data_IF_444883809255
#
_entry.id   IF_444883809255
#
_cell.length_a   1.000
_cell.length_b   1.000
_cell.length_c   1.000
_cell.angle_alpha   90.00
_cell.angle_beta   90.00
_cell.angle_gamma   90.00
#
_symmetry.space_group_name_H-M   'P 1'
#
loop_
_entity.id
_entity.type
_entity.pdbx_description
1 polymer ?
#
# COMPACT_ATOMS: atom_id res chain seq x y z
N UNK A 1 -3.33 -20.08 1.34
CA UNK A 1 -2.63 -19.17 1.14
C UNK A 1 -0.99 -20.18 -0.08
N UNK A 2 -1.52 -20.96 -0.48
CA UNK A 2 -0.67 -20.92 -1.80
C UNK A 2 -1.26 -20.21 -2.94
N UNK A 3 -2.47 -19.07 -2.46
CA UNK A 3 -2.74 -18.52 -3.33
C UNK A 3 -1.47 -17.16 -3.31
N UNK A 4 -0.63 -16.79 -2.53
CA UNK A 4 0.27 -15.77 -2.69
C UNK A 4 1.34 -15.03 -3.36
N UNK A 5 2.07 -16.46 -3.88
CA UNK A 5 2.86 -16.38 -4.92
C UNK A 5 2.08 -15.92 -6.29
N UNK A 6 0.98 -16.49 -6.84
CA UNK A 6 0.57 -16.47 -8.30
C UNK A 6 -0.11 -14.89 -8.30
N UNK A 7 -0.34 -14.11 -6.97
CA UNK A 7 -0.95 -12.55 -7.05
C UNK A 7 -0.08 -11.63 -7.82
N UNK A 8 1.52 -11.79 -6.90
CA UNK A 8 2.47 -11.32 -7.88
C UNK A 8 2.95 -11.10 -9.32
N UNK A 9 2.67 -12.34 -10.14
CA UNK A 9 3.36 -12.59 -10.99
C UNK A 9 2.41 -11.27 -12.14
N UNK A 10 0.89 -11.25 -12.12
CA UNK A 10 0.06 -10.88 -12.37
C UNK A 10 0.00 -9.34 -12.67
N UNK A 11 0.40 -8.46 -11.84
CA UNK A 11 1.02 -7.47 -12.12
C UNK A 11 1.56 -6.64 -12.88
N UNK A 12 2.78 -7.51 -13.16
CA UNK A 12 3.92 -7.18 -13.81
C UNK A 12 4.28 -7.92 -15.40
N UNK A 13 3.17 -6.84 -16.12
CA UNK A 13 3.01 -7.26 -17.44
C UNK A 13 4.56 -6.67 -18.12
N UNK A 14 5.07 -7.40 -18.48
CA UNK A 14 5.96 -7.40 -18.94
C UNK A 14 6.47 -8.27 -20.58
N UNK A 15 5.71 -7.85 -21.58
CA UNK A 15 6.27 -8.23 -22.72
C UNK A 15 7.81 -8.29 -23.17
N UNK A 16 7.95 -8.77 -22.75
CA UNK A 16 9.43 -9.17 -23.43
C UNK A 16 9.57 -9.62 -25.13
N UNK A 17 10.01 -8.67 -25.94
CA UNK A 17 10.43 -8.97 -27.71
C UNK A 17 11.19 -8.19 -27.58
N UNK A 18 12.36 -8.57 -27.68
CA UNK A 18 13.68 -7.23 -28.59
C UNK A 18 14.77 -8.14 -28.88
N UNK A 19 14.41 -8.65 -30.68
CA UNK A 19 15.69 -9.68 -30.78
C UNK A 19 16.95 -9.20 -30.94
N UNK A 20 17.90 -10.42 -30.03
CA UNK A 20 19.26 -9.94 -30.03
C UNK A 20 19.95 -11.28 -29.58
N UNK A 21 20.94 -11.85 -30.87
CA UNK A 21 21.49 -12.55 -31.81
C UNK A 21 22.65 -13.28 -30.55
N UNK A 22 22.90 -14.65 -29.60
CA UNK A 22 23.62 -15.72 -29.35
C UNK A 22 23.88 -16.91 -29.86
N UNK A 23 25.04 -17.84 -30.04
CA UNK A 23 25.45 -18.81 -30.53
C UNK A 23 24.87 -19.95 -30.22
N UNK A 24 23.87 -20.64 -30.22
CA UNK A 24 24.09 -21.89 -29.52
C UNK A 24 25.22 -23.23 -29.26
N UNK A 25 24.98 -23.44 -28.36
CA UNK A 25 25.80 -24.13 -27.90
C UNK A 25 25.68 -25.84 -28.26
N UNK A 26 26.91 -26.41 -27.72
CA UNK A 26 27.11 -28.14 -28.83
C UNK A 26 26.47 -29.11 -28.86
N UNK A 27 26.82 -29.92 -29.69
CA UNK A 27 25.52 -31.35 -29.62
C UNK A 27 25.46 -32.16 -28.83
N UNK A 28 26.36 -32.57 -27.75
CA UNK A 28 25.56 -33.61 -26.94
C UNK A 28 25.16 -33.02 -25.53
N UNK A 29 24.27 -31.76 -25.46
CA UNK A 29 23.15 -31.11 -24.39
C UNK A 29 21.95 -31.73 -25.24
N UNK A 30 21.51 -32.05 -26.40
CA UNK A 30 20.43 -32.32 -26.94
C UNK A 30 19.28 -33.62 -26.60
N UNK A 31 19.62 -34.28 -25.61
CA UNK A 31 19.21 -35.84 -25.60
C UNK A 31 18.47 -35.65 -23.90
N UNK A 32 18.81 -34.20 -23.49
CA UNK A 32 18.35 -34.48 -21.94
C UNK A 32 17.04 -33.61 -21.84
N UNK A 33 16.69 -32.64 -23.14
CA UNK A 33 15.61 -31.64 -22.66
C UNK A 33 14.41 -32.16 -23.76
N UNK A 34 14.37 -33.28 -24.55
CA UNK A 34 12.98 -34.02 -25.31
C UNK A 34 12.22 -34.43 -24.60
N UNK A 35 12.16 -34.94 -23.31
CA UNK A 35 11.23 -35.53 -22.64
C UNK A 35 10.55 -34.78 -21.42
N UNK A 36 11.10 -33.81 -21.87
CA UNK A 36 10.22 -32.71 -20.33
C UNK A 36 9.35 -31.79 -20.63
N UNK A 37 9.23 -31.58 -22.13
CA UNK A 37 8.56 -30.28 -23.48
C UNK A 37 6.92 -30.96 -23.40
N UNK A 38 6.96 -32.45 -23.13
CA UNK A 38 5.03 -32.59 -23.92
C UNK A 38 4.74 -32.51 -22.44
N UNK A 39 4.76 -33.19 -21.25
CA UNK A 39 3.58 -32.94 -19.94
C UNK A 39 4.01 -31.87 -19.31
N UNK A 40 4.63 -30.68 -19.44
CA UNK A 40 4.78 -29.07 -19.08
C UNK A 40 3.83 -28.72 -19.62
N UNK A 41 3.58 -29.07 -20.88
CA UNK A 41 2.86 -27.74 -21.85
C UNK A 41 0.91 -28.12 -21.60
N UNK A 42 0.62 -29.08 -21.64
CA UNK A 42 -0.62 -29.22 -20.85
C UNK A 42 -0.59 -28.81 -19.33
N UNK A 43 0.22 -29.13 -18.28
CA UNK A 43 0.18 -28.76 -17.22
C UNK A 43 0.35 -27.71 -16.99
N UNK A 44 0.85 -26.90 -17.92
CA UNK A 44 0.89 -25.05 -18.21
C UNK A 44 -0.17 -24.48 -18.99
N UNK A 45 -1.31 -25.18 -19.57
CA UNK A 45 -2.69 -25.06 -19.97
C UNK A 45 -3.51 -25.01 -19.31
N UNK A 46 -3.44 -25.90 -18.09
CA UNK A 46 -4.29 -26.75 -16.98
C UNK A 46 -4.16 -25.52 -15.66
N UNK A 47 -2.51 -25.11 -15.57
CA UNK A 47 -2.39 -24.04 -14.24
C UNK A 47 -2.89 -22.88 -14.80
N UNK A 48 -2.84 -22.18 -16.14
CA UNK A 48 -3.31 -20.95 -16.69
C UNK A 48 -4.96 -20.72 -17.06
N UNK A 49 -5.66 -22.37 -16.65
CA UNK A 49 -6.92 -22.58 -16.61
C UNK A 49 -7.02 -21.92 -15.38
N UNK A 50 -6.43 -21.85 -13.79
CA UNK A 50 -6.89 -21.79 -12.84
C UNK A 50 -6.10 -21.10 -12.27
N UNK A 51 -5.67 -19.21 -12.88
CA UNK A 51 -5.99 -17.93 -12.51
C UNK A 51 -6.69 -17.87 -11.69
N UNK A 52 -6.48 -17.56 -10.22
CA UNK A 52 -8.26 -16.59 -9.68
C UNK A 52 -8.21 -16.04 -10.38
N UNK A 53 -9.45 -15.62 -10.84
CA UNK A 53 -10.95 -14.57 -11.63
C UNK A 53 -10.37 -13.35 -10.90
N UNK A 54 -10.51 -12.36 -11.97
CA UNK A 54 -10.30 -10.97 -11.61
C UNK A 54 -11.12 -10.62 -10.68
N UNK A 55 -10.68 -9.87 -9.72
CA UNK A 55 -11.36 -9.66 -8.02
C UNK A 55 -12.63 -9.13 -9.01
N UNK A 56 -14.32 -9.97 -7.89
CA UNK A 56 -15.54 -9.58 -8.31
C UNK A 56 -15.23 -8.07 -7.99
N UNK A 57 -15.96 -7.29 -9.49
CA UNK A 57 -15.95 -5.86 -9.02
C UNK A 57 -16.81 -5.52 -8.01
N UNK A 58 -16.48 -4.25 -7.34
CA UNK A 58 -17.30 -4.05 -6.02
C UNK A 58 -18.38 -3.32 -6.63
N UNK A 59 -19.74 -3.74 -6.17
CA UNK A 59 -20.66 -2.82 -6.60
C UNK A 59 -21.60 -1.74 -5.69
N UNK A 60 -20.91 -2.06 -4.38
CA UNK A 60 -21.11 -1.07 -3.35
C UNK A 60 -20.79 0.52 -3.62
N UNK A 61 -21.53 1.71 -3.55
CA UNK A 61 -20.63 3.23 -4.07
C UNK A 61 -19.90 3.33 -2.12
N UNK A 62 -18.58 3.86 -2.55
CA UNK A 62 -18.12 4.67 -1.45
C UNK A 62 -17.41 5.99 -1.30
N UNK A 63 -18.03 5.92 -0.30
CA UNK A 63 -18.40 7.10 -0.11
C UNK A 63 -16.57 7.73 0.80
N UNK A 64 -16.14 9.37 0.36
CA UNK A 64 -14.75 9.38 0.88
C UNK A 64 -15.04 10.91 1.81
N UNK A 65 -14.64 10.55 2.96
CA UNK A 65 -14.42 11.87 4.38
C UNK A 65 -13.51 12.06 4.39
N UNK A 66 -12.50 12.82 3.24
CA UNK A 66 -11.29 13.23 3.63
C UNK A 66 -10.53 13.17 1.97
N UNK A 67 -10.00 14.74 1.44
CA UNK A 67 -9.48 14.84 0.12
C UNK A 67 -8.11 15.71 0.96
N UNK A 68 -7.36 14.83 1.76
CA UNK A 68 -5.86 15.26 1.65
C UNK A 68 -5.06 14.28 0.89
N UNK A 69 -4.19 14.55 1.07
CA UNK A 69 -2.85 13.91 0.43
C UNK A 69 -3.27 12.28 0.52
N UNK A 70 -3.48 11.33 1.78
CA UNK A 70 -3.99 10.31 1.46
C UNK A 70 -5.21 10.16 0.63
N UNK A 71 -6.29 10.84 0.93
CA UNK A 71 -7.38 10.51 0.70
C UNK A 71 -7.47 10.35 -0.78
N UNK A 72 -7.02 11.70 -1.47
CA UNK A 72 -6.35 11.52 -2.92
C UNK A 72 -5.70 10.46 -3.37
N UNK A 73 -4.51 10.12 -2.70
CA UNK A 73 -3.34 9.17 -2.95
C UNK A 73 -4.73 7.96 -3.46
N UNK A 74 -5.21 7.58 -1.72
CA UNK A 74 -6.05 5.94 -1.96
C UNK A 74 -7.04 6.25 -3.44
N UNK A 75 -7.82 7.47 -3.26
CA UNK A 75 -8.71 7.69 -4.73
C UNK A 75 -8.22 7.04 -6.04
N UNK A 76 -7.04 8.24 -6.53
CA UNK A 76 -6.37 7.64 -7.91
C UNK A 76 -5.53 6.11 -7.73
N UNK A 77 -5.30 5.86 -6.60
CA UNK A 77 -5.16 4.49 -6.97
C UNK A 77 -5.92 3.64 -6.97
N UNK A 78 -7.30 3.52 -6.07
CA UNK A 78 -8.43 2.69 -6.76
C UNK A 78 -9.02 3.28 -8.02
N UNK A 79 -8.44 3.77 -8.78
CA UNK A 79 -9.41 4.54 -9.94
C UNK A 79 -8.80 3.90 -11.04
N UNK A 80 -7.37 4.03 -10.72
CA UNK A 80 -5.86 3.21 -11.50
C UNK A 80 -6.39 1.82 -10.89
N UNK A 81 -6.63 1.26 -10.76
CA UNK A 81 -6.67 -0.31 -10.26
C UNK A 81 -7.72 -0.95 -11.03
N UNK A 82 -8.86 0.13 -12.10
CA UNK A 82 -9.86 -0.32 -12.25
C UNK A 82 -10.49 -1.36 -11.55
N UNK A 83 -10.45 -1.18 -10.25
CA UNK A 83 -11.33 -2.23 -9.58
C UNK A 83 -12.93 -1.14 -8.88
N UNK A 84 -13.02 -0.31 -9.52
CA UNK A 84 -14.23 0.44 -9.28
C UNK A 84 -14.93 0.78 -10.99
N UNK A 85 -15.72 -0.25 -11.66
CA UNK A 85 -16.55 0.53 -12.84
C UNK A 85 -17.08 1.80 -12.96
N UNK A 86 -16.83 2.49 -13.82
CA UNK A 86 -16.51 3.78 -14.24
C UNK A 86 -17.90 4.65 -13.88
N UNK A 87 -19.10 3.56 -13.68
CA UNK A 87 -21.03 3.71 -12.63
C UNK A 87 -21.25 3.82 -11.05
N UNK A 88 -20.06 3.21 -10.11
CA UNK A 88 -20.41 2.97 -9.16
C UNK A 88 -19.68 4.00 -8.23
N UNK A 89 -18.71 4.48 -8.77
CA UNK A 89 -18.15 5.57 -7.59
C UNK A 89 -18.67 7.18 -7.84
N UNK A 90 -19.05 6.94 -6.38
CA UNK A 90 -19.17 8.70 -6.12
C UNK A 90 -18.20 8.77 -5.15
N UNK A 91 -17.90 9.84 -4.77
CA UNK A 91 -17.15 10.52 -3.78
C UNK A 91 -17.91 11.14 -2.72
N UNK A 92 -17.13 11.60 -1.61
CA UNK A 92 -17.71 12.42 -1.02
C UNK A 92 -16.45 13.54 -0.68
N UNK A 93 -16.60 14.45 -0.26
CA UNK A 93 -15.76 15.41 -0.22
C UNK A 93 -15.53 15.52 1.54
N UNK A 94 -14.53 16.18 2.11
CA UNK A 94 -14.54 16.23 3.48
C UNK A 94 -14.81 17.24 4.01
N UNK A 95 -15.60 17.24 5.15
CA UNK A 95 -15.08 18.45 6.23
C UNK A 95 -13.65 17.81 6.13
N UNK A 96 -12.70 18.16 6.59
CA UNK A 96 -12.19 19.75 6.64
C UNK A 96 -11.82 20.50 4.92
N UNK A 97 -12.34 20.17 4.18
CA UNK A 97 -12.28 21.31 3.17
C UNK A 97 -13.21 21.52 2.03
N UNK A 98 -14.41 22.08 3.31
CA UNK A 98 -14.85 23.26 2.81
C UNK A 98 -14.41 23.48 4.17
N UNK A 99 -13.58 24.25 4.63
CA UNK A 99 -13.42 26.06 4.42
C UNK A 99 -12.46 26.40 4.49
N UNK A 100 -11.80 26.73 2.65
CA UNK A 100 -11.53 27.81 2.64
C UNK A 100 -11.09 27.66 1.20
N UNK A 101 -11.06 28.07 0.08
CA UNK A 101 -10.57 29.16 -0.81
C UNK A 101 -9.23 28.70 -1.58
N UNK A 102 -8.82 27.32 -1.88
CA UNK A 102 -8.50 26.95 -3.22
C UNK A 102 -9.08 25.86 -3.81
N UNK A 103 -10.84 25.63 -3.21
CA UNK A 103 -11.89 24.93 -3.71
C UNK A 103 -12.07 24.40 -5.29
N UNK A 104 -12.12 25.10 -6.14
CA UNK A 104 -12.77 25.64 -7.52
C UNK A 104 -11.98 24.39 -8.67
N UNK A 105 -10.64 24.46 -8.28
CA UNK A 105 -9.82 23.55 -8.93
C UNK A 105 -9.71 22.35 -8.74
N UNK A 106 -9.73 22.18 -7.52
CA UNK A 106 -9.62 20.67 -6.95
C UNK A 106 -10.84 19.78 -7.13
N UNK A 107 -11.91 20.41 -7.15
CA UNK A 107 -13.32 19.73 -7.23
C UNK A 107 -13.10 19.32 -9.27
N UNK A 108 -13.00 20.22 -9.59
CA UNK A 108 -12.99 20.52 -11.63
C UNK A 108 -11.82 19.27 -11.86
N UNK A 109 -10.81 19.00 -10.81
CA UNK A 109 -9.37 17.96 -11.20
C UNK A 109 -10.27 16.90 -10.16
N UNK A 110 -11.14 17.34 -9.80
CA UNK A 110 -11.92 15.53 -9.03
C UNK A 110 -12.71 14.76 -10.20
N UNK A 111 -13.51 15.74 -10.38
CA UNK A 111 -14.78 15.38 -11.40
C UNK A 111 -14.31 15.47 -13.41
N UNK A 112 -12.62 15.90 -13.34
CA UNK A 112 -11.98 15.06 -14.86
C UNK A 112 -11.61 13.84 -14.50
N UNK A 113 -11.49 13.25 -12.90
CA UNK A 113 -10.67 12.33 -12.50
C UNK A 113 -12.22 11.34 -12.85
N UNK A 114 -13.36 11.32 -12.73
CA UNK A 114 -14.43 10.42 -12.99
C UNK A 114 -15.21 9.96 -11.87
N UNK A 115 -15.02 11.55 -10.78
CA UNK A 115 -15.84 11.23 -9.72
C UNK A 115 -17.31 11.49 -9.68
N UNK A 116 -18.26 10.82 -9.30
CA UNK A 116 -19.84 11.04 -9.58
C UNK A 116 -20.37 11.91 -9.30
N UNK A 117 -20.35 12.35 -7.91
CA UNK A 117 -20.69 13.06 -7.05
C UNK A 117 -19.77 14.29 -6.20
N UNK A 118 -20.23 15.16 -5.91
CA UNK A 118 -19.22 16.52 -5.19
C UNK A 118 -20.17 17.07 -4.09
N UNK A 119 -19.81 16.62 -2.94
CA UNK A 119 -21.19 17.05 -1.49
C UNK A 119 -20.36 18.21 -0.47
N UNK A 120 -21.34 18.98 -0.33
CA UNK A 120 -20.99 20.11 0.51
C UNK A 120 -19.92 19.51 2.27
N UNK A 121 -20.03 20.01 2.89
CA UNK A 121 -18.77 20.51 4.32
C UNK A 121 -19.25 18.85 5.64
N UNK A 122 -18.94 18.04 5.52
CA UNK A 122 -19.79 16.95 6.05
C UNK A 122 -20.04 18.04 7.31
N UNK A 123 -19.20 18.44 8.02
CA UNK A 123 -20.28 19.61 8.78
C UNK A 123 -21.54 19.94 8.85
N UNK A 124 -21.57 20.47 7.95
CA UNK A 124 -22.55 21.13 7.52
C UNK A 124 -23.86 20.09 6.23
N UNK A 125 -23.60 19.62 6.80
CA UNK A 125 -24.93 18.34 6.28
C UNK A 125 -24.38 17.47 5.28
N UNK A 126 -23.29 17.54 4.74
CA UNK A 126 -22.43 16.76 3.79
C UNK A 126 -22.19 15.22 4.48
N UNK A 127 -22.27 14.91 5.86
CA UNK A 127 -22.36 13.81 6.19
C UNK A 127 -23.23 12.64 6.07
N UNK A 128 -24.81 13.67 6.18
CA UNK A 128 -25.89 12.80 5.74
C UNK A 128 -25.40 12.37 4.17
N UNK A 129 -25.55 13.32 3.49
CA UNK A 129 -25.32 13.28 1.93
C UNK A 129 -24.53 11.92 1.86
N UNK A 130 -23.02 11.64 1.94
CA UNK A 130 -22.32 10.51 2.21
C UNK A 130 -23.44 9.22 2.40
N UNK A 131 -23.72 9.02 3.83
CA UNK A 131 -24.09 8.11 4.46
C UNK A 131 -25.19 7.67 3.60
N UNK A 132 -26.35 8.30 2.99
CA UNK A 132 -27.20 7.66 1.84
C UNK A 132 -26.84 7.30 0.63
N UNK A 133 -25.32 8.18 -0.01
CA UNK A 133 -25.21 7.84 -0.81
C UNK A 133 -24.39 6.28 -1.14
N UNK A 134 -23.56 6.60 0.09
CA UNK A 134 -22.44 5.12 0.12
C UNK A 134 -22.76 4.26 1.02
N UNK A 135 -22.42 2.59 0.92
CA UNK A 135 -22.34 2.31 2.01
C UNK A 135 -21.09 1.81 2.55
N UNK A 136 -19.96 2.26 1.79
CA UNK A 136 -19.04 2.13 2.54
C UNK A 136 -18.16 3.58 2.46
N UNK A 137 -17.50 3.82 3.97
CA UNK A 137 -17.44 5.02 4.15
C UNK A 137 -15.89 4.91 5.22
N UNK A 138 -14.84 6.12 3.84
CA UNK A 138 -13.57 5.97 3.83
C UNK A 138 -13.42 7.52 4.77
N UNK A 139 -13.39 7.05 6.24
CA UNK A 139 -12.58 8.36 6.61
C UNK A 139 -11.16 8.64 6.62
N UNK A 140 -10.81 9.90 5.77
CA UNK A 140 -9.54 10.13 5.42
C UNK A 140 -9.49 11.81 5.89
N UNK A 141 -9.62 12.28 6.78
CA UNK A 141 -9.54 13.74 7.89
C UNK A 141 -8.60 13.03 8.66
N UNK A 142 -8.13 14.31 9.28
CA UNK A 142 -7.10 14.18 9.84
C UNK A 142 -7.58 14.18 11.22
N UNK A 143 -6.58 13.50 11.89
CA UNK A 143 -6.87 12.48 13.03
C UNK A 143 -7.55 13.76 14.30
N UNK A 144 -7.54 15.18 14.23
CA UNK A 144 -7.98 15.99 15.38
C UNK A 144 -9.45 16.86 14.93
N UNK A 145 -9.72 16.10 13.61
CA UNK A 145 -10.93 16.72 12.83
C UNK A 145 -11.85 15.17 13.28
N UNK A 146 -11.43 14.28 13.73
CA UNK A 146 -12.44 13.03 13.36
C UNK A 146 -13.34 12.89 14.50
N UNK A 147 -13.52 13.58 15.51
CA UNK A 147 -14.33 13.76 16.68
C UNK A 147 -15.62 14.31 16.15
N UNK A 148 -15.36 15.59 15.42
CA UNK A 148 -16.52 16.09 14.75
C UNK A 148 -16.91 15.77 14.01
N UNK A 149 -16.41 14.86 12.89
CA UNK A 149 -16.91 14.02 12.02
C UNK A 149 -17.78 12.60 12.35
N UNK A 150 -17.32 12.21 13.34
CA UNK A 150 -18.01 10.99 13.71
C UNK A 150 -19.29 11.64 14.20
N UNK A 151 -19.23 12.76 15.06
CA UNK A 151 -20.68 13.09 15.83
C UNK A 151 -21.48 13.43 14.64
N UNK A 152 -21.52 13.89 13.85
CA UNK A 152 -22.13 14.45 12.44
C UNK A 152 -22.50 13.35 11.72
N UNK A 153 -21.81 12.16 11.45
CA UNK A 153 -22.30 11.01 11.20
C UNK A 153 -22.69 9.98 11.73
N UNK A 154 -22.67 10.25 13.01
CA UNK A 154 -23.70 8.69 13.69
C UNK A 154 -25.25 9.28 13.74
N UNK A 155 -25.77 10.32 13.38
CA UNK A 155 -27.36 10.08 13.10
C UNK A 155 -27.85 9.22 11.88
N UNK A 156 -26.81 9.58 10.76
CA UNK A 156 -26.69 8.93 8.97
C UNK A 156 -26.26 7.41 9.55
N UNK A 157 -25.69 6.69 10.51
CA UNK A 157 -24.99 5.53 9.79
C UNK A 157 -25.81 4.24 10.53
N UNK A 158 -26.19 3.24 9.81
CA UNK A 158 -26.47 1.65 10.32
C UNK A 158 -25.56 0.97 10.34
N UNK A 159 -26.21 -0.27 10.65
CA UNK A 159 -25.62 -1.44 10.41
C UNK A 159 -25.35 -1.52 9.10
N UNK A 160 -25.80 -1.57 8.15
CA UNK A 160 -26.05 -1.66 7.00
C UNK A 160 -24.29 -0.78 6.41
N UNK A 161 -23.99 0.06 6.40
CA UNK A 161 -22.71 0.91 6.62
C UNK A 161 -21.33 -0.21 7.32
N UNK A 162 -20.30 0.33 6.57
CA UNK A 162 -19.20 -0.10 6.48
C UNK A 162 -18.08 1.28 6.84
N UNK A 163 -17.92 2.11 8.06
CA UNK A 163 -16.74 2.71 8.23
C UNK A 163 -15.50 2.30 8.02
N UNK A 164 -14.45 2.77 7.57
CA UNK A 164 -13.20 2.63 7.32
C UNK A 164 -12.27 3.99 7.58
N UNK A 165 -11.64 3.69 8.72
CA UNK A 165 -10.67 5.31 9.24
C UNK A 165 -9.19 4.46 8.76
N UNK A 166 -8.81 5.77 8.17
CA UNK A 166 -7.58 5.82 8.11
C UNK A 166 -6.14 7.03 8.86
N UNK A 167 -6.74 7.10 9.83
CA UNK A 167 -6.94 8.49 11.06
C UNK A 167 -5.74 7.82 11.94
N UNK A 168 -4.67 8.04 11.89
CA UNK A 168 -3.94 7.91 13.25
C UNK A 168 -3.70 8.01 14.19
N UNK A 169 -3.61 7.11 15.30
CA UNK A 169 -4.13 7.37 16.65
C UNK A 169 -5.54 7.39 17.07
N UNK A 170 -6.43 7.20 16.53
CA UNK A 170 -7.36 6.88 16.28
C UNK A 170 -8.04 5.55 16.97
N UNK A 171 -8.88 4.95 18.61
CA UNK A 171 -9.11 4.09 18.53
C UNK A 171 -10.31 3.27 17.60
N UNK A 172 -10.52 1.76 17.42
CA UNK A 172 -11.86 1.41 17.10
C UNK A 172 -12.55 1.67 18.20
N UNK A 173 -12.42 1.14 19.50
CA UNK A 173 -13.38 1.85 20.44
C UNK A 173 -13.45 2.53 20.52
N UNK A 174 -12.78 3.86 20.25
CA UNK A 174 -13.43 5.46 19.91
C UNK A 174 -14.76 5.69 19.01
N UNK A 175 -14.31 5.09 17.62
CA UNK A 175 -15.39 5.12 16.74
C UNK A 175 -16.32 4.33 16.88
N UNK A 176 -16.61 3.06 17.41
CA UNK A 176 -17.31 2.84 18.04
C UNK A 176 -18.72 2.86 18.72
N UNK A 177 -17.92 4.15 19.85
CA UNK A 177 -18.53 4.87 21.18
C UNK A 177 -19.33 6.12 20.38
N UNK A 178 -18.64 6.31 19.17
CA UNK A 178 -19.08 7.60 18.76
C UNK A 178 -20.89 7.28 17.56
N UNK A 179 -20.16 6.46 17.17
CA UNK A 179 -21.34 5.98 15.72
C UNK A 179 -22.32 4.83 16.33
N UNK A 180 -21.87 4.02 17.46
CA UNK A 180 -22.79 3.34 17.84
C UNK A 180 -22.67 1.80 17.65
N UNK A 181 -23.25 1.15 19.05
CA UNK A 181 -22.85 -0.31 18.70
C UNK A 181 -23.28 -1.55 17.43
N UNK A 182 -23.87 -0.82 16.70
CA UNK A 182 -24.28 -1.58 15.78
C UNK A 182 -23.48 -1.49 14.22
N UNK A 183 -22.65 -0.04 14.13
CA UNK A 183 -21.75 0.34 12.84
C UNK A 183 -20.71 -0.67 12.83
N UNK A 184 -20.78 -1.12 11.33
CA UNK A 184 -18.91 -2.38 11.33
C UNK A 184 -18.04 -1.36 10.59
N UNK A 185 -16.96 -1.45 11.60
CA UNK A 185 -15.83 -0.29 11.54
C UNK A 185 -14.51 -0.92 11.04
N UNK A 186 -13.58 -0.38 10.60
CA UNK A 186 -12.64 -1.24 9.91
C UNK A 186 -11.15 0.15 10.45
N UNK A 187 -10.18 0.11 11.15
CA UNK A 187 -9.45 1.22 11.53
C UNK A 187 -8.11 0.83 10.20
N UNK A 188 -7.57 1.59 9.00
CA UNK A 188 -6.52 1.18 8.44
C UNK A 188 -5.43 2.37 8.85
N UNK A 189 -4.17 1.83 8.41
CA UNK A 189 -2.40 2.62 8.44
C UNK A 189 -2.23 2.40 7.00
N UNK A 190 -2.62 3.34 6.19
CA UNK A 190 -1.66 3.08 4.62
C UNK A 190 -0.61 3.89 4.86
N UNK A 191 0.37 4.39 3.87
CA UNK A 191 1.45 5.11 3.71
C UNK A 191 1.48 6.23 2.38
N UNK A 192 2.24 6.81 1.90
CA UNK A 192 2.04 7.56 0.84
C UNK A 192 2.54 6.86 -0.49
N UNK A 193 3.27 5.14 -0.59
CA UNK A 193 3.30 4.91 -1.52
C UNK A 193 2.70 4.29 -2.38
N UNK A 194 0.82 4.22 -2.01
CA UNK A 194 -0.01 4.10 -2.66
C UNK A 194 -0.30 4.52 -3.96
N UNK A 195 -0.20 5.95 -3.66
CA UNK A 195 0.49 6.92 -5.13
C UNK A 195 0.83 6.27 -6.22
N UNK A 196 1.64 5.42 -6.13
CA UNK A 196 2.30 4.54 -7.26
C UNK A 196 1.97 3.28 -7.28
N UNK A 197 1.02 3.02 -6.45
CA UNK A 197 0.57 0.98 -6.38
C UNK A 197 1.76 0.83 -5.41
N UNK A 198 2.50 1.06 -4.64
CA UNK A 198 3.55 0.16 -3.97
C UNK A 198 3.59 0.46 -2.72
N UNK A 199 1.78 1.01 -1.50
CA UNK A 199 1.57 1.09 -0.56
C UNK A 199 2.14 -0.41 0.42
N UNK A 200 1.98 -0.26 1.49
CA UNK A 200 2.02 -0.73 2.53
C UNK A 200 0.94 -0.60 4.01
N UNK A 201 -0.01 -1.34 3.76
CA UNK A 201 -1.56 -1.19 3.93
C UNK A 201 -1.22 -2.50 5.61
N UNK A 202 -1.70 -1.69 6.59
CA UNK A 202 -2.28 -2.71 7.62
C UNK A 202 -3.55 -2.41 8.16
N UNK A 203 -4.48 -3.47 8.41
CA UNK A 203 -5.79 -3.12 9.04
C UNK A 203 -6.48 -4.05 10.52
N UNK A 204 -7.15 -2.92 10.96
CA UNK A 204 -7.44 -4.24 12.29
C UNK A 204 -9.40 -3.82 12.46
N UNK A 205 -9.95 -5.00 12.43
CA UNK A 205 -11.21 -5.34 12.18
C UNK A 205 -11.89 -4.57 13.82
N UNK A 206 -13.07 -3.48 13.67
CA UNK A 206 -14.05 -3.35 14.43
C UNK A 206 -14.46 -4.88 14.93
N UNK A 207 -15.37 -4.77 16.11
CA UNK A 207 -16.21 -5.87 17.21
C UNK A 207 -17.11 -6.21 16.42
N UNK A 208 -18.11 -5.20 15.13
CA UNK A 208 -19.04 -5.53 14.52
C UNK A 208 -18.63 -5.65 13.04
N UNK A 209 -17.85 -6.06 12.83
CA UNK A 209 -16.57 -6.03 11.29
C UNK A 209 -16.84 -7.10 10.82
N UNK A 210 -17.42 -8.30 9.84
CA UNK A 210 -17.47 -8.94 9.32
C UNK A 210 -16.37 -9.54 8.16
N UNK A 211 -16.00 -11.04 8.61
CA UNK A 211 -14.82 -11.35 7.38
C UNK A 211 -14.99 -11.07 5.86
N UNK A 212 -16.24 -10.85 5.57
CA UNK A 212 -16.24 -10.04 4.22
C UNK A 212 -16.35 -8.68 3.91
N UNK A 213 -15.62 -8.14 5.16
CA UNK A 213 -15.27 -6.78 5.24
C UNK A 213 -14.24 -6.78 5.22
N UNK A 214 -13.16 -8.10 5.85
CA UNK A 214 -12.13 -7.95 5.80
C UNK A 214 -11.91 -8.44 4.52
N UNK A 215 -12.42 -9.02 3.80
CA UNK A 215 -12.03 -9.50 2.45
C UNK A 215 -12.26 -7.97 1.16
N UNK A 216 -13.37 -7.54 1.60
CA UNK A 216 -13.30 -5.73 1.07
C UNK A 216 -12.42 -5.20 1.01
N UNK A 217 -11.74 -4.63 2.50
CA UNK A 217 -11.01 -3.92 2.64
C UNK A 217 -9.78 -4.68 2.00
N UNK A 218 -9.13 -5.59 2.02
CA UNK A 218 -8.28 -6.54 1.76
C UNK A 218 -7.88 -6.15 0.43
N UNK A 219 -8.96 -6.44 -0.40
CA UNK A 219 -9.43 -6.09 -1.82
C UNK A 219 -9.10 -4.96 -2.08
N UNK A 220 -9.99 -3.88 -1.47
CA UNK A 220 -9.20 -2.57 -2.02
C UNK A 220 -7.92 -2.28 -1.75
N UNK A 221 -7.26 -2.46 -0.92
CA UNK A 221 -6.06 -1.53 -0.69
C UNK A 221 -5.12 -2.73 -0.87
N UNK A 222 -4.84 -3.84 -1.30
CA UNK A 222 -4.22 -4.87 -1.99
C UNK A 222 -4.30 -4.71 -3.68
N UNK A 223 -5.08 -3.85 -3.58
CA UNK A 223 -5.17 -2.72 -4.89
C UNK A 223 -4.32 -1.77 -5.55
N UNK A 224 -3.71 -1.32 -4.63
CA UNK A 224 -2.64 0.53 -3.97
C UNK A 224 -1.34 -0.48 -3.45
N UNK A 225 -1.06 -1.25 -3.26
CA UNK A 225 0.16 -1.96 -2.51
C UNK A 225 -0.40 -3.02 -1.86
N UNK A 226 0.98 -3.53 -1.31
CA UNK A 226 0.97 -4.70 -0.01
C UNK A 226 -0.50 -4.11 1.11
N UNK A 227 -1.23 -4.83 1.43
CA UNK A 227 -2.20 -5.00 2.54
C UNK A 227 -2.26 -6.38 3.70
N UNK A 228 -2.26 -5.98 4.91
CA UNK A 228 -2.32 -7.70 5.92
C UNK A 228 -3.03 -6.68 7.14
N UNK A 229 -4.10 -7.94 7.52
CA UNK A 229 -4.72 -7.72 8.92
C UNK A 229 -3.69 -8.00 9.76
N UNK A 230 -3.88 -7.45 10.81
CA UNK A 230 -3.15 -7.40 12.05
C UNK A 230 -4.37 -7.04 13.68
N UNK A 231 -3.97 -7.29 14.56
CA UNK A 231 -4.55 -6.77 15.65
C UNK A 231 -4.23 -5.14 15.73
N UNK A 232 -5.52 -4.73 16.58
CA UNK A 232 -5.42 -3.35 16.52
C UNK A 232 -4.31 -2.89 16.85
N UNK A 233 -3.58 -3.54 18.44
CA UNK A 233 -2.74 -2.83 19.08
C UNK A 233 -1.32 -2.87 19.11
N UNK A 234 -1.28 -3.55 17.31
CA UNK A 234 -0.16 -3.50 16.33
C UNK A 234 0.13 -2.50 15.40
N UNK A 235 -1.24 -1.17 15.15
CA UNK A 235 -1.27 -0.47 14.33
C UNK A 235 -0.30 0.93 14.58
N UNK A 236 0.02 1.14 15.61
CA UNK A 236 1.28 1.85 16.08
C UNK A 236 2.49 1.47 15.78
N UNK A 237 3.13 0.45 15.90
CA UNK A 237 4.20 -0.09 15.21
C UNK A 237 3.64 -0.18 14.17
N UNK A 238 2.88 -0.40 13.24
CA UNK A 238 2.90 -0.28 11.72
C UNK A 238 2.73 1.28 11.43
N UNK A 239 2.23 2.07 12.18
CA UNK A 239 2.70 3.51 12.10
C UNK A 239 4.30 3.86 12.22
N UNK A 240 4.85 3.47 12.70
CA UNK A 240 6.26 3.90 13.30
C UNK A 240 7.35 3.20 12.04
N UNK A 241 6.75 1.84 11.62
CA UNK A 241 7.35 1.43 10.66
C UNK A 241 7.17 1.85 8.95
N UNK A 242 5.76 1.46 8.42
CA UNK A 242 5.31 1.30 7.09
C UNK A 242 4.81 2.96 6.84
N UNK A 243 3.92 3.81 8.19
CA UNK A 243 3.67 4.41 7.76
C UNK A 243 4.66 5.75 7.75
N UNK A 244 5.64 5.93 8.93
CA UNK A 244 6.88 6.66 8.81
C UNK A 244 8.01 6.24 7.60
N UNK A 245 8.12 5.06 7.72
CA UNK A 245 9.36 4.60 6.75
C UNK A 245 9.56 5.18 5.61
N UNK A 246 8.46 5.56 4.81
CA UNK A 246 8.93 6.47 3.30
C UNK A 246 10.21 7.64 3.44
N UNK A 247 9.53 8.53 4.77
CA UNK A 247 10.55 9.32 4.99
C UNK A 247 12.41 8.94 5.07
N UNK A 248 12.29 7.85 5.83
CA UNK A 248 13.42 7.43 6.10
C UNK A 248 14.02 6.76 5.51
N UNK A 249 13.55 6.52 3.91
CA UNK A 249 14.05 5.48 2.67
C UNK A 249 14.45 6.94 1.50
N UNK A 250 13.73 7.84 1.99
CA UNK A 250 13.92 9.50 1.23
C UNK A 250 15.48 9.78 2.01
N UNK A 251 15.83 10.11 3.44
CA UNK A 251 16.79 10.07 3.71
C UNK A 251 17.83 8.96 3.47
N UNK A 252 17.85 7.77 3.14
CA UNK A 252 18.50 6.91 2.60
C UNK A 252 19.05 7.32 1.22
N UNK A 253 18.16 7.35 0.32
CA UNK A 253 18.16 7.39 -0.86
C UNK A 253 18.93 8.56 -1.27
N UNK A 254 18.85 10.11 -0.81
CA UNK A 254 19.27 11.17 -0.70
C UNK A 254 21.00 10.88 -0.40
N UNK A 255 20.98 10.38 0.92
CA UNK A 255 22.29 10.39 1.17
C UNK A 255 23.26 9.05 0.33
N UNK A 256 22.60 8.02 -0.25
CA UNK A 256 23.61 6.98 -1.38
C UNK A 256 23.98 8.20 -2.25
N UNK A 257 23.00 9.08 -2.89
CA UNK A 257 23.18 9.87 -4.00
C UNK A 257 24.84 11.18 -3.67
N UNK A 258 24.41 11.65 -2.28
CA UNK A 258 25.47 12.52 -1.93
C UNK A 258 26.43 12.06 -1.81
N UNK A 259 27.00 10.22 -1.25
CA UNK A 259 28.01 9.57 -1.48
C UNK A 259 28.45 9.46 -3.08
N UNK A 260 27.54 9.07 -4.11
CA UNK A 260 27.94 8.84 -4.92
C UNK A 260 28.56 10.31 -5.91
N UNK A 261 27.92 11.34 -5.24
CA UNK A 261 28.40 12.73 -5.97
C UNK A 261 29.63 12.61 -5.27
N UNK A 262 30.10 12.48 -3.93
CA UNK A 262 31.34 12.76 -3.45
C UNK A 262 32.25 12.07 -4.45
N UNK A 263 31.85 10.58 -4.60
CA UNK A 263 32.98 9.14 -5.37
C UNK A 263 32.71 9.97 -6.96
N UNK A 264 32.40 10.94 -7.45
CA UNK A 264 32.66 11.67 -8.77
C UNK A 264 31.83 11.76 -9.74
N UNK A 265 30.55 10.89 -9.38
CA UNK A 265 29.20 10.92 -10.27
C UNK A 265 28.46 12.51 -10.24
N UNK A 266 27.85 12.72 -11.23
CA UNK A 266 26.75 13.53 -11.74
C UNK A 266 25.84 13.64 -10.90
N UNK A 267 25.38 14.68 -9.87
CA UNK A 267 23.78 14.77 -9.18
C UNK A 267 22.76 13.17 -9.59
N UNK A 268 22.25 14.29 -11.01
CA UNK A 268 21.16 13.45 -11.49
C UNK A 268 21.55 11.70 -11.56
N UNK A 269 22.39 11.81 -12.30
CA UNK A 269 22.85 10.01 -12.30
C UNK A 269 22.96 9.51 -10.77
N UNK A 270 23.64 10.56 -9.67
CA UNK A 270 23.68 9.51 -8.24
C UNK A 270 22.40 9.31 -8.02
N UNK A 271 21.80 10.40 -8.21
CA UNK A 271 20.07 10.03 -7.16
C UNK A 271 19.08 9.12 -8.21
N UNK A 272 19.27 8.96 -9.87
CA UNK A 272 18.56 8.39 -10.56
C UNK A 272 19.00 6.73 -9.83
N UNK A 273 20.79 6.08 -9.80
CA UNK A 273 20.94 5.28 -9.31
C UNK A 273 20.93 4.76 -7.94
N UNK A 274 21.11 5.42 -6.98
CA UNK A 274 20.48 5.52 -5.52
C UNK A 274 18.86 5.22 -5.57
N UNK A 275 17.84 5.57 -6.38
CA UNK A 275 16.34 5.19 -6.41
C UNK A 275 16.21 3.76 -6.91
N UNK A 276 17.23 3.57 -7.76
CA UNK A 276 16.56 2.50 -8.81
C UNK A 276 17.24 1.39 -7.84
N UNK A 277 18.74 1.68 -6.80
CA UNK A 277 19.25 0.59 -6.16
C UNK A 277 18.33 0.27 -4.92
N UNK A 278 17.59 1.15 -4.45
CA UNK A 278 16.48 0.89 -3.27
C UNK A 278 15.35 0.18 -3.58
N UNK A 279 14.84 0.70 -4.70
CA UNK A 279 13.18 -0.34 -5.33
C UNK A 279 13.75 -1.61 -5.60
N UNK A 280 15.08 -2.34 -6.36
CA UNK A 280 15.69 -3.33 -6.39
C UNK A 280 15.92 -4.34 -5.53
N UNK A 281 16.52 -3.98 -4.65
CA UNK A 281 16.98 -4.44 -3.21
C UNK A 281 15.58 -4.48 -2.61
N UNK A 282 14.21 -3.86 -2.92
CA UNK A 282 13.23 -3.86 -1.99
C UNK A 282 12.29 -5.13 -2.36
N UNK A 283 12.56 -4.92 -3.81
CA UNK A 283 11.67 -6.16 -5.05
C UNK A 283 12.65 -7.37 -5.20
N UNK A 284 13.88 -7.82 -4.21
CA UNK A 284 14.35 -9.15 -4.47
C UNK A 284 14.14 -9.69 -2.45
N UNK A 285 13.23 -8.92 -1.92
CA UNK A 285 13.40 -9.17 -0.63
C UNK A 285 11.88 -9.86 -0.81
N UNK A 286 10.94 -9.78 -1.76
CA UNK A 286 9.98 -10.59 -1.90
C UNK A 286 9.47 -11.29 -3.22
N UNK A 287 11.28 -11.76 -3.97
CA UNK A 287 10.92 -12.58 -4.64
C UNK A 287 11.04 -14.11 -4.14
N UNK A 288 10.16 -15.02 -4.79
CA UNK A 288 9.63 -16.15 -4.43
C UNK A 288 11.33 -17.22 -4.56
N UNK A 289 11.72 -17.43 -3.17
CA UNK A 289 11.97 -18.30 -3.15
C UNK A 289 11.97 -20.27 -2.69
N UNK A 290 11.98 -20.83 -3.14
CA UNK A 290 10.63 -22.00 -2.86
C UNK A 290 11.12 -22.88 -1.70
N UNK A 291 11.84 -22.11 -0.57
CA UNK A 291 11.98 -22.31 0.78
C UNK A 291 11.37 -21.33 1.74
N UNK A 292 11.04 -20.65 1.34
CA UNK A 292 10.28 -19.52 2.09
C UNK A 292 8.82 -19.64 2.82
N UNK A 293 8.26 -20.30 3.86
CA UNK A 293 6.88 -20.25 4.07
C UNK A 293 6.32 -18.61 4.06
N UNK A 294 6.49 -17.64 3.98
CA UNK A 294 6.34 -16.58 3.83
C UNK A 294 6.30 -15.75 2.64
N UNK A 295 7.19 -16.28 1.49
CA UNK A 295 7.32 -15.89 0.30
C UNK A 295 8.19 -15.07 0.37
N UNK A 296 9.15 -14.80 1.26
CA UNK A 296 10.29 -13.65 1.17
C UNK A 296 11.43 -14.62 1.78
N UNK A 297 12.56 -13.72 0.80
CA UNK A 297 13.74 -14.30 1.02
C UNK A 297 14.59 -13.06 2.48
N UNK A 298 14.90 -14.14 3.43
CA UNK A 298 15.98 -13.38 4.34
C UNK A 298 16.96 -12.78 4.13
N UNK A 299 17.22 -10.82 4.43
CA UNK A 299 17.46 -10.21 3.80
C UNK A 299 19.59 -10.13 3.76
N UNK A 300 19.31 -10.88 5.23
CA UNK A 300 21.15 -11.46 5.84
C UNK A 300 21.26 -11.91 4.49
N UNK A 301 20.70 -13.35 3.92
CA UNK A 301 21.31 -13.95 2.84
C UNK A 301 21.51 -12.99 1.58
N UNK A 302 20.40 -12.40 1.20
CA UNK A 302 20.42 -11.15 0.01
C UNK A 302 21.91 -10.41 0.00
N UNK A 303 22.36 -10.03 1.13
CA UNK A 303 23.59 -9.11 1.59
C UNK A 303 24.70 -9.97 1.25
N UNK A 304 24.89 -11.51 2.18
CA UNK A 304 25.19 -12.23 1.85
C UNK A 304 25.99 -12.78 0.05
N UNK A 305 25.01 -12.48 -0.90
CA UNK A 305 24.82 -13.04 -2.05
C UNK A 305 25.38 -12.28 -3.49
N UNK A 306 25.57 -10.25 -2.51
CA UNK A 306 26.04 -9.59 -3.13
C UNK A 306 27.85 -8.98 -2.16
N UNK A 307 27.76 -9.82 -1.50
CA UNK A 307 29.12 -9.66 -0.81
C UNK A 307 30.69 -10.25 -0.70
N UNK A 308 30.97 -9.95 -1.82
CA UNK A 308 32.18 -10.89 -2.62
C UNK A 308 33.17 -10.72 -1.72
N UNK A 309 34.51 -11.54 -1.26
CA UNK A 309 35.37 -11.88 -0.59
C UNK A 309 36.19 -10.65 -0.83
N UNK A 310 36.61 -10.12 0.24
CA UNK A 310 37.54 -8.80 -0.13
C UNK A 310 36.99 -7.75 -0.82
N UNK A 311 35.72 -7.48 -1.23
CA UNK A 311 34.96 -6.44 -2.21
C UNK A 311 34.58 -5.12 -1.94
N UNK A 312 34.50 -4.57 -2.78
CA UNK A 312 33.67 -3.38 -2.49
C UNK A 312 32.53 -3.05 -1.22
N UNK A 313 31.55 -4.01 -1.66
CA UNK A 313 30.49 -4.45 -1.09
C UNK A 313 30.67 -4.49 0.47
N UNK A 314 31.42 -5.52 0.76
CA UNK A 314 32.08 -5.72 2.29
C UNK A 314 32.71 -4.39 2.48
N UNK A 315 34.01 -4.10 2.54
CA UNK A 315 33.78 -2.63 2.72
C UNK A 315 32.75 -1.62 2.55
N UNK A 316 32.07 -1.34 2.02
CA UNK A 316 30.84 -0.60 2.40
C UNK A 316 29.91 -0.97 3.83
N UNK A 317 30.26 -2.39 3.59
CA UNK A 317 29.08 -2.88 4.52
C UNK A 317 29.96 -2.73 6.28
N UNK A 318 30.88 -2.73 6.27
CA UNK A 318 31.91 -2.37 7.48
C UNK A 318 31.83 -1.31 8.09
N UNK A 319 31.58 -0.28 7.35
CA UNK A 319 31.34 1.46 7.38
C UNK A 319 30.13 1.16 8.15
N UNK A 320 28.61 1.00 7.56
CA UNK A 320 27.96 0.90 7.90
C UNK A 320 27.75 0.57 9.09
N UNK A 321 28.51 -0.89 9.67
CA UNK A 321 28.19 -1.57 10.93
C UNK A 321 28.87 -0.66 12.02
N UNK A 322 30.24 0.11 11.60
CA UNK A 322 30.88 0.68 12.43
C UNK A 322 30.15 2.04 12.47
N UNK A 323 29.22 2.50 11.68
CA UNK A 323 28.11 3.72 12.18
C UNK A 323 27.35 3.21 12.92
N UNK A 324 26.84 2.01 12.93
CA UNK A 324 25.76 1.82 13.82
C UNK A 324 24.43 2.06 13.43
N UNK A 325 24.63 1.47 11.64
CA UNK A 325 23.02 2.19 10.95
C UNK A 325 22.10 1.23 11.32
N UNK A 326 21.94 -0.01 11.65
CA UNK A 326 21.22 -0.98 12.48
C UNK A 326 20.02 -0.12 13.32
N UNK A 327 21.16 -0.16 14.71
CA UNK A 327 20.72 0.59 15.94
C UNK A 327 20.04 1.94 15.41
N UNK A 328 19.92 2.59 14.36
CA UNK A 328 19.47 3.74 14.05
C UNK A 328 17.99 3.52 13.59
N UNK A 329 17.88 2.34 12.91
CA UNK A 329 16.95 2.76 12.26
C UNK A 329 15.64 1.59 13.45
N UNK A 330 16.22 0.93 13.87
CA UNK A 330 15.49 0.69 15.01
C UNK A 330 15.08 1.66 16.01
N UNK A 331 16.09 2.55 16.46
CA UNK A 331 15.57 3.86 17.10
C UNK A 331 14.50 4.64 16.54
N UNK A 332 14.62 4.54 14.93
CA UNK A 332 13.66 5.99 14.59
C UNK A 332 12.16 4.93 14.14
N UNK A 333 12.10 3.63 14.15
CA UNK A 333 10.92 3.13 14.17
C UNK A 333 10.66 2.88 15.30
N UNK A 334 10.69 2.53 16.43
CA UNK A 334 10.04 2.68 18.08
C UNK A 334 10.31 3.78 18.38
N UNK A 335 10.67 4.76 17.89
CA UNK A 335 10.41 6.10 18.31
C UNK A 335 9.17 6.70 17.64
N UNK A 336 9.19 6.52 16.23
CA UNK A 336 7.99 6.76 15.80
C UNK A 336 6.42 6.28 16.33
N UNK A 337 6.90 4.59 16.29
CA UNK A 337 5.82 4.01 16.97
C UNK A 337 5.45 4.79 18.41
N UNK A 338 6.19 5.08 19.49
CA UNK A 338 5.84 5.43 20.17
C UNK A 338 5.21 6.67 20.32
N UNK A 339 5.60 7.99 19.32
CA UNK A 339 4.99 8.73 19.20
C UNK A 339 3.68 8.82 18.36
N UNK A 340 3.21 7.62 17.86
CA UNK A 340 1.87 7.67 17.44
C UNK A 340 1.05 7.17 18.46
N UNK A 341 1.58 6.13 19.68
CA UNK A 341 0.84 5.98 20.73
C UNK A 341 0.24 7.50 21.91
N UNK A 342 1.69 8.29 21.32
CA UNK A 342 1.24 9.37 22.51
C UNK A 342 -0.03 10.84 21.56
N UNK A 343 0.02 10.08 20.66
CA UNK A 343 -0.76 11.62 19.98
C UNK A 343 -2.56 10.44 19.79
N UNK A 344 -2.46 9.11 20.01
CA UNK A 344 -4.03 8.46 20.11
C UNK A 344 -4.80 8.97 21.63
N UNK A 345 -4.35 9.49 22.38
CA UNK A 345 -5.24 10.13 23.67
C UNK A 345 -4.80 9.18 24.62
#
# INVERSE_FOLDING_TARGET
MPAFAARLCALQGVAAGGSGWRPGPAPHQRQQWAGITASSAQDAAAAAAAAPSPPKSIAEKIGFIGAGQMGEALLRGFLRAKLLGMWHTGLLLPSSLLHSVKDWERREALERMGVGSVFGDATEGGSCDVANFARILLLCTKPQALPEVLESLAPHVTEEHLVISIAAGVTLNTMEQALGPHVRVVRVMPNTPALVQCGATAYALGRNATERDAELVDLLFSSVGFCIQVQEKQLDAVTGLSGSGPAFVYLMIEALADGGVAAGLPRETALALAAKTVKGAAQMVFSDDATSESGMVHPGVLKDRVASPAGTTIAGLTELESSGVRGAFIRAVTRAAARSKELAG
#
